data_IF_764049340169
#
_entry.id   IF_764049340169
#
_cell.length_a   1.000
_cell.length_b   1.000
_cell.length_c   1.000
_cell.angle_alpha   90.00
_cell.angle_beta   90.00
_cell.angle_gamma   90.00
#
_symmetry.space_group_name_H-M   'P 1'
#
loop_
_entity.id
_entity.type
_entity.pdbx_description
1 polymer ?
#
# COMPACT_ATOMS: atom_id res chain seq x y z
N UNK A 1 -17.92 -16.18 18.52
CA UNK A 1 -17.76 -15.41 17.27
C UNK A 1 -17.72 -16.14 16.54
N UNK A 2 -18.08 -16.72 15.31
CA UNK A 2 -17.99 -17.66 14.28
C UNK A 2 -16.94 -17.07 13.60
N UNK A 3 -16.09 -18.23 13.26
CA UNK A 3 -15.02 -18.16 11.81
C UNK A 3 -15.97 -17.37 10.61
N UNK A 4 -16.54 -17.31 10.71
CA UNK A 4 -17.38 -16.70 9.63
C UNK A 4 -17.42 -14.83 9.50
N UNK A 5 -17.15 -14.61 11.10
CA UNK A 5 -16.44 -13.31 11.22
C UNK A 5 -15.23 -12.28 10.93
N UNK A 6 -14.67 -13.11 10.71
CA UNK A 6 -12.81 -12.34 10.66
C UNK A 6 -12.16 -13.04 9.05
N UNK A 7 -11.59 -11.92 8.20
CA UNK A 7 -11.22 -11.55 7.54
C UNK A 7 -9.95 -12.64 7.77
N UNK A 8 -9.81 -13.51 5.96
CA UNK A 8 -8.74 -14.47 6.34
C UNK A 8 -7.26 -14.30 5.93
N UNK A 9 -7.14 -12.95 5.05
CA UNK A 9 -6.03 -12.92 5.13
C UNK A 9 -5.51 -11.97 6.52
N UNK A 10 -6.28 -10.75 7.01
CA UNK A 10 -5.54 -9.84 8.06
C UNK A 10 -6.09 -9.89 9.51
N UNK A 11 -7.21 -11.01 9.22
CA UNK A 11 -7.80 -10.74 10.94
C UNK A 11 -8.62 -9.93 11.29
N UNK A 12 -8.90 -8.64 10.41
CA UNK A 12 -10.22 -8.08 10.84
C UNK A 12 -11.59 -8.58 11.47
N UNK A 13 -12.25 -8.53 12.77
CA UNK A 13 -13.45 -8.76 12.61
C UNK A 13 -14.32 -8.00 11.72
N UNK A 14 -14.87 -8.83 10.83
CA UNK A 14 -15.66 -8.01 10.17
C UNK A 14 -16.80 -9.48 9.39
N UNK A 15 -18.06 -9.05 9.33
CA UNK A 15 -19.06 -10.00 9.30
C UNK A 15 -18.92 -10.37 7.49
N UNK A 16 -19.23 -11.71 7.26
CA UNK A 16 -18.66 -12.11 6.02
C UNK A 16 -17.19 -12.33 5.22
N UNK A 17 -16.59 -11.97 6.22
CA UNK A 17 -15.11 -12.82 6.04
C UNK A 17 -14.25 -11.28 4.86
N UNK A 18 -13.50 -12.32 3.69
CA UNK A 18 -12.71 -11.23 3.17
C UNK A 18 -13.98 -9.99 2.46
N UNK A 19 -15.27 -10.34 2.34
CA UNK A 19 -16.01 -9.21 1.27
C UNK A 19 -16.08 -8.39 2.30
N UNK A 20 -16.74 -8.67 3.71
CA UNK A 20 -16.52 -7.65 4.64
C UNK A 20 -15.52 -6.88 4.48
N UNK A 21 -14.41 -7.35 5.03
CA UNK A 21 -13.02 -6.64 4.83
C UNK A 21 -12.62 -5.45 3.48
N UNK A 22 -13.24 -5.95 2.30
CA UNK A 22 -13.30 -4.93 1.01
C UNK A 22 -14.19 -4.28 1.24
N UNK A 23 -15.52 -4.31 1.73
CA UNK A 23 -16.84 -3.55 1.99
C UNK A 23 -15.97 -1.99 2.93
N UNK A 24 -15.19 -2.57 3.97
CA UNK A 24 -14.64 -1.66 4.81
C UNK A 24 -13.20 -0.32 4.15
N UNK A 25 -12.72 -1.55 3.47
CA UNK A 25 -12.21 -0.50 2.07
C UNK A 25 -12.42 0.55 1.33
N UNK A 26 -13.69 0.08 0.44
CA UNK A 26 -14.61 0.36 -0.40
C UNK A 26 -15.39 2.00 0.04
N UNK A 27 -15.43 1.33 1.53
CA UNK A 27 -16.10 2.37 2.31
C UNK A 27 -15.50 3.79 2.96
N UNK A 28 -13.92 3.79 3.09
CA UNK A 28 -12.98 4.80 2.91
C UNK A 28 -12.26 5.06 2.23
N UNK A 29 -12.49 4.32 0.99
CA UNK A 29 -12.23 5.10 -0.42
C UNK A 29 -13.68 6.38 -0.59
N UNK A 30 -14.74 5.86 -0.39
CA UNK A 30 -15.84 6.59 -0.74
C UNK A 30 -15.83 7.72 0.06
N UNK A 31 -15.39 8.13 1.01
CA UNK A 31 -15.12 9.33 1.89
C UNK A 31 -14.30 10.79 1.59
N UNK A 32 -14.03 9.82 -0.01
CA UNK A 32 -12.93 10.74 -0.51
C UNK A 32 -13.79 11.57 -1.46
N UNK A 33 -15.37 11.74 -1.98
CA UNK A 33 -15.83 11.49 -2.84
C UNK A 33 -16.86 12.73 -1.93
N UNK A 34 -16.97 12.58 -0.61
CA UNK A 34 -17.49 13.71 0.42
C UNK A 34 -16.28 14.89 0.39
N UNK A 35 -15.44 14.57 1.26
CA UNK A 35 -14.27 15.37 1.24
C UNK A 35 -13.13 15.08 0.70
N UNK A 36 -12.49 16.14 -0.22
CA UNK A 36 -11.35 15.82 -0.98
C UNK A 36 -9.66 15.76 0.11
N UNK A 37 -10.15 16.27 1.35
CA UNK A 37 -8.70 16.22 2.59
C UNK A 37 -8.65 14.89 2.66
N UNK A 38 -9.75 13.66 2.68
CA UNK A 38 -9.43 12.41 2.50
C UNK A 38 -8.16 11.99 1.67
N UNK A 39 -8.51 12.58 0.52
CA UNK A 39 -7.57 11.87 -0.31
C UNK A 39 -5.74 12.29 -0.65
N UNK A 40 -5.85 12.96 0.52
CA UNK A 40 -4.36 13.05 1.21
C UNK A 40 -3.78 12.04 1.49
N UNK A 41 -4.52 10.72 2.25
CA UNK A 41 -3.85 9.58 2.58
C UNK A 41 -4.10 8.39 1.65
N UNK A 42 -5.18 8.48 0.30
CA UNK A 42 -5.49 7.12 -0.19
C UNK A 42 -4.67 6.39 -0.90
N UNK A 43 -3.61 6.90 -1.53
CA UNK A 43 -2.14 6.30 -2.32
C UNK A 43 -1.62 5.00 -1.13
N UNK A 44 -1.30 5.51 0.05
CA UNK A 44 -0.88 5.01 1.41
C UNK A 44 -1.73 3.99 1.96
N UNK A 45 -3.27 4.42 1.80
CA UNK A 45 -3.98 3.27 2.12
C UNK A 45 -4.33 2.45 1.37
N UNK A 46 -4.84 2.43 0.27
CA UNK A 46 -4.48 1.33 -0.97
C UNK A 46 -2.98 0.89 -0.84
N UNK A 47 -1.82 1.21 -0.77
CA UNK A 47 -0.71 0.34 -0.44
C UNK A 47 -0.80 -0.26 0.44
N UNK A 48 -1.27 -0.50 1.90
CA UNK A 48 -1.11 -0.72 3.07
C UNK A 48 -2.31 -1.48 2.96
N UNK A 49 -3.44 -1.80 2.14
CA UNK A 49 -4.11 -2.49 2.03
C UNK A 49 -3.78 -3.68 1.07
N UNK A 50 -3.25 -3.06 0.21
CA UNK A 50 -2.95 -4.35 -1.07
C UNK A 50 -1.77 -5.43 -0.11
N UNK A 51 -1.02 -4.75 0.52
CA UNK A 51 -0.28 -5.50 1.43
C UNK A 51 -0.45 -6.20 2.18
N UNK A 52 -1.81 -6.30 2.41
CA UNK A 52 -2.61 -6.99 4.21
C UNK A 52 -3.43 -8.15 3.11
N UNK A 53 -3.52 -7.71 1.58
CA UNK A 53 -4.41 -8.27 0.80
C UNK A 53 -3.69 -8.72 -0.76
N UNK A 54 -2.55 -9.96 -0.76
CA UNK A 54 -1.75 -9.50 -2.01
C UNK A 54 -2.29 -10.74 -3.02
N UNK A 55 -3.25 -11.42 -2.51
CA UNK A 55 -3.94 -12.47 -3.28
C UNK A 55 -4.74 -12.33 -4.52
N UNK A 56 -5.24 -10.39 -3.80
CA UNK A 56 -6.72 -10.26 -4.96
C UNK A 56 -5.67 -8.86 -5.55
N UNK A 57 -4.60 -7.96 -4.74
CA UNK A 57 -3.89 -6.57 -5.04
C UNK A 57 -2.70 -6.86 -5.44
N UNK A 58 -2.07 -7.87 -4.89
CA UNK A 58 -0.69 -8.44 -5.63
C UNK A 58 -0.65 -9.00 -6.29
N UNK A 59 -1.37 -9.54 -7.25
CA UNK A 59 -1.42 -10.75 -7.97
C UNK A 59 -0.35 -10.51 -9.34
N UNK A 60 0.26 -10.09 -9.62
CA UNK A 60 1.44 -9.67 -10.67
C UNK A 60 2.39 -9.76 -9.97
N UNK A 61 3.55 -9.50 -10.57
CA UNK A 61 4.88 -8.89 -9.98
C UNK A 61 4.94 -7.35 -10.50
N UNK A 62 4.36 -6.68 -10.96
CA UNK A 62 4.50 -5.37 -10.98
C UNK A 62 3.43 -4.56 -10.03
N UNK A 63 2.33 -5.64 -9.51
CA UNK A 63 1.19 -4.89 -8.83
C UNK A 63 2.13 -4.94 -7.39
N UNK A 64 3.15 -5.95 -7.05
CA UNK A 64 3.78 -6.69 -5.98
C UNK A 64 4.73 -5.24 -5.62
N UNK A 65 5.63 -4.88 -7.19
CA UNK A 65 6.22 -3.58 -6.81
C UNK A 65 5.53 -2.62 -6.64
N UNK A 66 4.61 -2.01 -7.25
CA UNK A 66 3.95 -0.87 -7.10
C UNK A 66 3.41 -0.62 -6.06
N UNK A 67 2.80 -1.63 -4.96
CA UNK A 67 2.68 -1.46 -3.92
C UNK A 67 3.92 -1.45 -2.63
N UNK A 68 4.85 -2.51 -2.70
CA UNK A 68 5.93 -2.41 -2.14
C UNK A 68 6.97 -1.37 -1.70
N UNK A 69 6.99 -0.44 -3.25
CA UNK A 69 7.59 0.63 -3.25
C UNK A 69 6.89 1.93 -2.91
N UNK A 70 5.79 1.51 -3.05
CA UNK A 70 4.84 2.93 -2.21
C UNK A 70 4.51 3.00 -0.96
N UNK A 71 4.62 1.92 -0.58
CA UNK A 71 4.29 1.89 1.22
C UNK A 71 5.83 2.36 1.92
N UNK A 72 6.87 2.04 0.89
CA UNK A 72 8.29 2.51 1.52
C UNK A 72 8.37 4.03 1.31
N UNK A 73 8.36 3.83 0.07
CA UNK A 73 8.88 5.62 0.09
C UNK A 73 7.58 6.53 0.69
N UNK A 74 6.88 6.10 0.80
CA UNK A 74 5.40 6.81 1.60
C UNK A 74 6.06 7.03 3.05
N UNK A 75 6.75 5.98 4.17
CA UNK A 75 7.19 5.90 5.42
C UNK A 75 8.63 6.19 5.51
N UNK A 76 9.86 5.77 4.63
CA UNK A 76 11.28 5.87 4.45
C UNK A 76 11.66 7.37 3.79
N UNK A 77 11.03 7.35 2.98
CA UNK A 77 11.52 8.50 2.18
C UNK A 77 10.91 9.57 1.83
N UNK A 78 11.78 10.68 1.93
CA UNK A 78 10.95 12.28 1.66
C UNK A 78 10.65 12.52 0.29
N UNK A 79 11.26 12.34 -0.83
CA UNK A 79 10.67 11.83 -2.09
C UNK A 79 9.35 10.64 -2.56
N UNK A 80 8.97 10.95 -1.57
CA UNK A 80 8.10 9.55 -2.41
C UNK A 80 6.51 9.72 -3.57
N UNK A 81 6.85 10.73 -4.00
CA UNK A 81 6.07 11.68 -4.97
C UNK A 81 6.86 11.39 -6.41
N UNK A 82 8.41 11.27 -6.34
CA UNK A 82 9.32 10.68 -7.27
C UNK A 82 9.71 10.19 -7.53
N UNK A 83 9.39 8.96 -6.31
CA UNK A 83 10.06 7.69 -6.52
C UNK A 83 8.57 7.03 -7.52
N UNK A 84 7.62 7.40 -6.66
CA UNK A 84 5.94 6.66 -7.02
C UNK A 84 5.88 7.20 -8.50
N UNK A 85 6.37 8.19 -8.89
CA UNK A 85 6.58 8.58 -10.79
C UNK A 85 7.59 7.79 -11.04
N UNK A 86 8.65 7.79 -10.61
CA UNK A 86 9.64 6.65 -11.38
C UNK A 86 9.64 5.35 -11.46
N UNK A 87 8.86 4.93 -10.72
CA UNK A 87 8.69 3.43 -10.20
C UNK A 87 7.27 3.12 -11.61
N UNK A 88 6.18 4.07 -11.61
CA UNK A 88 4.98 3.90 -12.08
C UNK A 88 5.31 4.11 -13.99
N UNK A 89 6.17 4.94 -14.03
CA UNK A 89 6.80 5.07 -15.49
C UNK A 89 7.79 3.70 -15.90
N UNK A 90 8.70 2.82 -14.71
CA UNK A 90 9.24 1.65 -15.21
C UNK A 90 8.53 0.59 -15.24
N UNK A 91 7.62 0.17 -14.50
CA UNK A 91 6.47 -0.77 -14.41
C UNK A 91 5.70 -0.49 -15.93
N UNK A 92 5.32 0.16 -16.73
CA UNK A 92 4.71 0.10 -17.77
C UNK A 92 5.25 0.04 -18.64
N UNK A 93 6.28 -0.60 -18.91
CA UNK A 93 7.21 -1.40 -20.27
C UNK A 93 7.18 -2.61 -19.83
N UNK A 94 7.54 -3.72 -21.09
CA UNK A 94 7.49 -4.90 -20.87
C UNK A 94 8.83 -5.35 -19.75
N UNK A 95 8.12 -5.95 -18.88
CA UNK A 95 9.07 -6.30 -17.62
C UNK A 95 8.87 -7.97 -17.20
N UNK A 96 9.68 -8.64 -17.19
CA UNK A 96 9.72 -9.91 -16.88
C UNK A 96 10.73 -10.18 -15.46
N UNK A 97 9.82 -9.74 -13.93
CA UNK A 97 10.17 -10.00 -13.06
C UNK A 97 9.58 -11.08 -11.97
N UNK A 98 10.53 -11.83 -11.45
CA UNK A 98 9.70 -12.63 -10.49
C UNK A 98 8.97 -12.40 -9.10
N UNK A 99 7.98 -12.29 -8.92
CA UNK A 99 6.69 -12.46 -8.11
C UNK A 99 7.72 -12.94 -6.61
N UNK A 100 7.92 -12.14 -5.92
CA UNK A 100 9.00 -12.53 -4.85
C UNK A 100 7.44 -13.25 -3.64
N UNK A 101 8.15 -14.22 -2.61
CA UNK A 101 7.22 -14.93 -1.71
C UNK A 101 6.89 -13.42 -0.57
N UNK A 102 5.67 -13.83 0.14
CA UNK A 102 5.21 -12.61 1.26
C UNK A 102 5.11 -13.17 2.35
N UNK A 103 4.61 -12.95 3.50
CA UNK A 103 4.45 -12.91 4.72
C UNK A 103 3.05 -13.82 4.77
N UNK A 104 2.81 -14.98 5.97
CA UNK A 104 1.71 -15.75 5.49
C UNK A 104 0.56 -15.07 6.21
N UNK A 105 -0.46 -15.08 6.02
CA UNK A 105 -1.68 -14.38 6.15
C UNK A 105 -1.57 -14.39 7.84
N UNK A 106 -2.17 -13.31 7.91
CA UNK A 106 -2.54 -12.95 9.39
C UNK A 106 -1.18 -12.31 10.22
N UNK A 107 -0.43 -12.13 9.55
CA UNK A 107 1.23 -11.77 9.47
C UNK A 107 1.65 -10.70 9.43
N UNK A 108 1.15 -9.99 8.30
CA UNK A 108 1.00 -8.49 7.29
C UNK A 108 0.53 -7.28 7.98
N UNK A 109 0.75 -7.45 9.35
CA UNK A 109 0.62 -6.18 10.11
C UNK A 109 -0.58 -6.59 11.54
N UNK A 110 -0.24 -5.49 12.71
CA UNK A 110 -1.51 -5.93 13.49
C UNK A 110 -2.60 -4.94 13.38
N UNK A 111 -2.43 -3.92 13.07
CA UNK A 111 -3.70 -3.14 12.43
C UNK A 111 -4.38 -3.34 11.67
N UNK A 112 -5.87 -3.70 11.25
CA UNK A 112 -6.55 -3.58 10.19
C UNK A 112 -6.97 -2.66 9.50
N UNK A 113 -8.11 -2.27 8.40
CA UNK A 113 -8.79 -1.40 7.77
C UNK A 113 -9.44 -0.99 8.81
N UNK A 114 -10.23 -1.64 9.89
CA UNK A 114 -11.43 -0.95 10.84
C UNK A 114 -10.37 0.06 11.67
N UNK A 115 -9.06 0.06 12.12
CA UNK A 115 -8.44 0.89 12.80
C UNK A 115 -8.14 1.98 11.97
N UNK A 116 -8.74 2.11 10.36
CA UNK A 116 -8.90 3.52 9.78
C UNK A 116 -10.40 3.69 9.29
N UNK A 117 -11.46 2.72 9.62
CA UNK A 117 -12.52 3.06 9.28
C UNK A 117 -13.13 3.58 10.32
N UNK A 118 -12.73 3.56 11.57
CA UNK A 118 -13.10 4.05 13.21
C UNK A 118 -12.91 5.55 13.47
N UNK A 119 -11.98 6.12 12.40
CA UNK A 119 -11.95 7.43 12.17
C UNK A 119 -13.38 8.19 12.16
N UNK A 120 -13.11 9.17 13.53
CA UNK A 120 -14.67 10.26 12.91
C UNK A 120 -14.70 11.40 11.59
N UNK A 121 -13.09 11.88 11.33
CA UNK A 121 -13.19 13.07 10.75
C UNK A 121 -11.92 12.76 9.96
N UNK A 122 -11.85 13.75 8.66
CA UNK A 122 -10.44 13.32 7.94
C UNK A 122 -8.75 13.77 8.55
N UNK A 123 -8.89 14.61 9.71
CA UNK A 123 -7.88 15.13 10.14
C UNK A 123 -7.35 13.59 10.61
N UNK A 124 -8.39 12.58 11.03
CA UNK A 124 -7.68 11.77 12.53
C UNK A 124 -7.97 10.60 11.21
N UNK A 125 -8.49 10.09 10.36
CA UNK A 125 -8.15 9.64 9.16
C UNK A 125 -6.87 9.35 8.66
N UNK A 126 -6.56 10.64 8.56
CA UNK A 126 -5.12 10.78 8.03
C UNK A 126 -3.84 9.79 8.98
N UNK A 127 -3.80 10.51 10.21
CA UNK A 127 -3.42 9.86 10.99
C UNK A 127 -3.39 7.84 11.19
N UNK A 128 -4.38 7.68 11.17
CA UNK A 128 -4.76 6.00 11.62
C UNK A 128 -4.98 5.59 10.02
N UNK A 129 -4.35 5.84 8.73
CA UNK A 129 -4.36 5.50 8.16
C UNK A 129 -2.40 5.23 8.16
N UNK A 130 -1.65 6.34 8.31
CA UNK A 130 -0.44 6.27 8.66
C UNK A 130 -0.02 5.23 9.52
N UNK A 131 -0.57 4.95 10.77
CA UNK A 131 -0.14 4.29 11.66
C UNK A 131 -0.49 2.81 11.68
N UNK A 132 -1.93 2.66 11.06
CA UNK A 132 -1.79 1.35 9.66
C UNK A 132 -0.90 1.02 8.90
N UNK A 133 -0.55 2.08 8.18
CA UNK A 133 0.62 1.87 7.51
C UNK A 133 1.79 1.39 7.94
N UNK A 134 2.30 1.82 9.12
CA UNK A 134 3.24 2.08 9.82
C UNK A 134 3.56 0.77 10.72
N UNK A 135 1.98 -0.65 10.69
CA UNK A 135 2.24 -1.25 11.35
C UNK A 135 2.03 -2.57 10.06
N UNK A 136 1.36 -2.50 8.97
CA UNK A 136 2.08 -3.05 7.88
C UNK A 136 3.34 -3.24 7.32
N UNK A 137 4.09 -1.83 7.22
CA UNK A 137 5.64 -2.16 7.35
C UNK A 137 6.66 -2.61 7.89
N UNK A 138 6.19 -2.89 9.21
CA UNK A 138 6.86 -3.33 10.08
C UNK A 138 6.82 -5.00 10.06
N UNK A 139 5.14 -5.74 9.67
CA UNK A 139 5.37 -7.20 9.42
C UNK A 139 6.31 -6.98 7.80
N UNK A 140 6.79 -6.41 7.08
CA UNK A 140 7.46 -6.40 5.65
C UNK A 140 8.73 -5.78 5.36
N UNK A 141 9.20 -5.77 6.89
CA UNK A 141 10.23 -5.05 6.53
C UNK A 141 11.40 -5.96 6.25
N UNK A 142 11.26 -7.18 6.02
CA UNK A 142 12.37 -8.02 5.22
C UNK A 142 12.63 -7.74 4.17
N UNK A 143 11.45 -7.19 3.43
CA UNK A 143 11.48 -6.60 1.98
C UNK A 143 12.00 -5.47 1.52
N UNK A 144 12.46 -4.82 2.93
CA UNK A 144 13.58 -3.55 2.21
C UNK A 144 14.29 -3.56 1.42
N UNK A 145 15.35 -4.20 1.18
CA UNK A 145 16.23 -4.59 0.23
C UNK A 145 15.77 -4.79 -1.25
N UNK A 146 14.26 -5.43 -1.14
CA UNK A 146 13.88 -5.58 -2.34
C UNK A 146 13.22 -4.36 -3.14
N UNK A 147 12.73 -3.06 -1.74
CA UNK A 147 12.14 -2.04 -2.06
C UNK A 147 13.15 -1.26 -2.13
N UNK A 148 14.37 -1.31 -2.33
CA UNK A 148 15.21 -0.31 -2.59
C UNK A 148 15.73 -0.62 -3.90
N UNK A 149 16.44 -1.57 -4.25
CA UNK A 149 16.41 -2.65 -5.73
C UNK A 149 15.65 -1.86 -6.69
N UNK A 150 14.61 -1.96 -6.08
CA UNK A 150 13.55 -2.06 -7.50
C UNK A 150 13.22 -0.18 -7.94
N UNK A 151 13.38 0.42 -6.31
CA UNK A 151 13.67 1.91 -6.58
C UNK A 151 14.24 2.52 -7.10
N UNK A 152 15.96 2.01 -7.15
CA UNK A 152 17.45 2.18 -7.62
C UNK A 152 16.97 2.13 -9.07
N UNK A 153 16.55 0.58 -9.58
CA UNK A 153 16.48 0.42 -11.41
C UNK A 153 15.27 1.45 -11.70
N UNK A 154 14.49 1.64 -11.04
CA UNK A 154 13.12 2.35 -11.56
C UNK A 154 14.02 3.98 -11.92
N UNK A 155 14.51 4.75 -10.94
CA UNK A 155 15.58 6.06 -11.00
C UNK A 155 16.44 6.22 -11.80
N UNK A 156 16.85 5.02 -12.12
CA UNK A 156 17.85 4.45 -12.82
C UNK A 156 17.37 4.78 -14.44
N UNK A 157 16.64 4.80 -14.63
CA UNK A 157 15.75 4.06 -16.14
C UNK A 157 14.83 5.63 -16.24
N UNK A 158 14.88 6.66 -15.43
CA UNK A 158 14.71 8.11 -15.45
C UNK A 158 15.69 8.60 -16.21
N UNK A 159 15.91 9.38 -17.67
CA UNK A 159 16.57 10.33 -18.57
C UNK A 159 17.08 11.49 -17.10
N UNK A 160 18.19 11.78 -16.73
CA UNK A 160 19.01 12.61 -16.23
C UNK A 160 18.30 13.86 -16.73
N UNK A 161 17.76 14.92 -16.06
CA UNK A 161 17.72 16.45 -16.67
C UNK A 161 19.07 16.59 -16.89
N UNK A 162 19.86 16.39 -17.87
CA UNK A 162 20.86 16.93 -18.52
C UNK A 162 21.08 19.04 -18.56
N UNK A 163 21.03 19.53 -18.15
CA UNK A 163 21.32 20.79 -17.82
C UNK A 163 20.97 21.18 -19.49
N UNK A 164 19.96 22.02 -19.40
CA UNK A 164 19.65 22.96 -20.82
C UNK A 164 20.76 24.20 -20.57
N UNK A 165 21.93 24.23 -21.46
CA UNK A 165 22.79 25.47 -21.96
C UNK A 165 21.83 26.23 -21.39
N UNK A 166 21.44 27.11 -21.37
CA UNK A 166 20.83 28.62 -21.87
C UNK A 166 21.23 29.33 -23.24
#
# INVERSE_FOLDING_TARGET
>A
MSPDEHCPECGAPVVGQRLGCQQRFDECLAREFDDDRYARAQRLMVDAYSLQHPSDYMRSAKSFAAHLTGIYAALERRDAPEVNHAVQAWLNGPKTMPRPDHPSALRRGTLTILHVHEAGESEEHVVRVREWAQSVWEAWRSYEQIATKWIDAAIATVPSRATRPQ
#
